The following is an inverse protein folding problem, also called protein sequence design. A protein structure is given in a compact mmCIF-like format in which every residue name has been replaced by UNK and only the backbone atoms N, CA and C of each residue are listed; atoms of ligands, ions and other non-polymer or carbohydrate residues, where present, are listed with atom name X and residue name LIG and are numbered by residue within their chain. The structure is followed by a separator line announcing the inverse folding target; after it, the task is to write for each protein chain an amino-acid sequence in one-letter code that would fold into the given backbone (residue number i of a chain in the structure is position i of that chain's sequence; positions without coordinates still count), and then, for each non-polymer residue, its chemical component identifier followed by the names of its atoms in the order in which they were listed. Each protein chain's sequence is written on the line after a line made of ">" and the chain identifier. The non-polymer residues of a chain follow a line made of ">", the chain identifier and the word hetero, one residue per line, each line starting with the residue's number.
data_IF_189194403543
#
_entry.id   IF_189194403543
#
_cell.length_a   1.000
_cell.length_b   1.000
_cell.length_c   1.000
_cell.angle_alpha   90.00
_cell.angle_beta   90.00
_cell.angle_gamma   90.00
#
_symmetry.space_group_name_H-M   'P 1'
#
loop_
_entity.id
_entity.type
_entity.pdbx_description
1 polymer ?
#
# COMPACT_ATOMS: atom_id res chain seq x y z
N UNK A 1 70.73 -38.86 -8.98
CA UNK A 1 68.95 -38.46 -9.22
C UNK A 1 69.19 -37.22 -9.96
N UNK A 2 69.01 -37.23 -10.94
CA UNK A 2 68.95 -35.67 -11.38
C UNK A 2 66.88 -35.68 -11.93
N UNK A 3 66.97 -34.98 -10.72
CA UNK A 3 65.41 -34.27 -10.45
C UNK A 3 65.14 -33.50 -11.91
N UNK A 4 64.01 -33.96 -12.91
CA UNK A 4 63.77 -33.34 -14.22
C UNK A 4 62.68 -32.17 -13.79
N UNK A 5 63.36 -30.54 -13.90
CA UNK A 5 62.52 -29.81 -13.44
C UNK A 5 61.77 -29.52 -14.26
N UNK A 6 61.70 -29.96 -15.42
CA UNK A 6 59.85 -29.70 -16.56
C UNK A 6 58.94 -30.79 -16.20
N UNK A 7 59.61 -31.72 -15.27
CA UNK A 7 58.02 -32.00 -14.33
C UNK A 7 57.58 -31.77 -13.40
N UNK A 8 58.45 -30.66 -12.53
CA UNK A 8 58.07 -30.04 -11.43
C UNK A 8 57.43 -28.57 -12.17
N UNK A 9 57.92 -28.04 -13.29
CA UNK A 9 57.38 -27.03 -13.94
C UNK A 9 55.72 -27.60 -14.06
N UNK A 10 55.21 -28.67 -14.52
CA UNK A 10 54.08 -29.08 -15.15
C UNK A 10 53.11 -29.29 -13.92
N UNK A 11 53.87 -29.80 -12.80
CA UNK A 11 52.83 -29.76 -11.88
C UNK A 11 52.74 -28.61 -11.13
N UNK A 12 53.16 -27.70 -11.11
CA UNK A 12 53.09 -26.13 -10.64
C UNK A 12 51.93 -25.54 -11.64
N UNK A 13 52.02 -25.78 -13.03
CA UNK A 13 51.31 -25.14 -13.34
C UNK A 13 49.35 -25.85 -13.06
N UNK A 14 49.61 -27.06 -13.06
CA UNK A 14 47.81 -27.36 -12.71
C UNK A 14 47.53 -27.03 -10.95
N UNK A 15 48.28 -26.57 -10.43
CA UNK A 15 48.06 -26.05 -9.32
C UNK A 15 47.16 -24.64 -9.39
N UNK A 16 48.04 -23.71 -10.11
CA UNK A 16 47.52 -22.47 -10.59
C UNK A 16 46.28 -22.32 -11.23
N UNK A 17 45.25 -23.11 -11.43
CA UNK A 17 44.06 -23.06 -12.09
C UNK A 17 42.75 -23.48 -11.57
N UNK A 18 43.02 -24.00 -10.14
CA UNK A 18 42.06 -24.28 -8.98
C UNK A 18 41.58 -22.86 -8.53
N UNK A 19 40.82 -21.79 -9.85
CA UNK A 19 40.18 -20.88 -8.77
C UNK A 19 38.66 -21.34 -8.19
N UNK A 20 38.54 -20.85 -6.94
CA UNK A 20 37.56 -20.92 -6.21
C UNK A 20 36.53 -19.86 -6.68
N UNK A 21 35.63 -20.26 -7.32
CA UNK A 21 34.67 -19.37 -7.75
C UNK A 21 33.72 -18.94 -6.64
N UNK A 22 33.79 -19.95 -5.53
CA UNK A 22 32.81 -20.16 -4.25
C UNK A 22 32.80 -19.26 -3.55
N UNK A 23 34.53 -18.33 -3.30
CA UNK A 23 34.55 -17.91 -2.55
C UNK A 23 34.21 -16.88 -3.11
N UNK A 24 34.02 -15.68 -4.25
CA UNK A 24 33.56 -14.54 -4.93
C UNK A 24 32.13 -14.61 -5.01
N UNK A 25 31.42 -15.87 -4.92
CA UNK A 25 30.02 -15.34 -5.19
C UNK A 25 29.12 -15.75 -3.86
N UNK A 26 29.54 -14.37 -2.97
CA UNK A 26 28.86 -14.95 -1.60
C UNK A 26 27.49 -14.10 -1.88
N UNK A 27 26.26 -14.48 -1.83
CA UNK A 27 25.36 -13.98 -1.66
C UNK A 27 24.99 -13.14 0.06
N UNK A 28 24.61 -12.12 -0.05
CA UNK A 28 24.33 -11.47 1.10
C UNK A 28 23.91 -12.37 2.57
N UNK A 29 24.35 -12.89 2.84
CA UNK A 29 23.55 -13.70 4.07
C UNK A 29 22.29 -12.67 4.87
N UNK A 30 22.44 -11.78 4.86
CA UNK A 30 21.58 -10.75 5.60
C UNK A 30 20.36 -10.41 4.19
N UNK A 31 21.13 -10.23 2.95
CA UNK A 31 19.82 -10.08 1.88
C UNK A 31 19.44 -11.50 1.25
N UNK A 32 17.87 -11.41 1.55
CA UNK A 32 17.86 -12.67 0.40
C UNK A 32 17.65 -11.91 -0.91
N UNK A 33 18.38 -12.66 -1.90
CA UNK A 33 18.42 -12.18 -3.45
C UNK A 33 17.05 -12.11 -3.90
N UNK A 34 17.25 -10.77 -4.96
CA UNK A 34 15.75 -10.73 -5.25
C UNK A 34 14.81 -11.80 -6.65
N UNK A 35 15.99 -12.92 -6.81
CA UNK A 35 15.55 -13.78 -7.59
C UNK A 35 14.49 -14.94 -6.81
N UNK A 36 14.78 -15.34 -5.42
CA UNK A 36 14.29 -16.48 -5.07
C UNK A 36 13.18 -15.81 -3.59
N UNK A 37 13.21 -15.02 -3.25
CA UNK A 37 12.03 -14.97 -2.01
C UNK A 37 10.66 -15.61 -2.36
N UNK A 38 10.38 -15.04 -3.17
CA UNK A 38 8.69 -15.44 -3.54
C UNK A 38 8.26 -16.75 -3.85
N UNK A 39 9.09 -17.97 -3.14
CA UNK A 39 9.00 -19.16 -3.78
C UNK A 39 8.14 -20.21 -3.55
N UNK A 40 7.68 -20.12 -2.29
CA UNK A 40 6.12 -20.35 -1.57
C UNK A 40 5.50 -19.68 -1.02
N UNK A 41 3.77 -20.60 -0.47
CA UNK A 41 3.02 -19.80 0.15
C UNK A 41 3.22 -18.77 1.44
N UNK A 42 4.15 -18.95 1.91
CA UNK A 42 4.67 -18.27 3.02
C UNK A 42 5.04 -17.15 3.12
N UNK A 43 6.11 -17.20 2.21
CA UNK A 43 6.94 -15.66 1.10
C UNK A 43 5.89 -14.78 0.40
N UNK A 44 5.21 -15.36 -0.28
CA UNK A 44 4.07 -14.81 -0.62
C UNK A 44 3.16 -13.70 0.32
N UNK A 45 2.55 -15.02 1.01
CA UNK A 45 2.16 -14.45 2.30
C UNK A 45 2.61 -13.36 2.97
N UNK A 46 4.08 -13.22 3.28
CA UNK A 46 5.12 -11.89 3.98
C UNK A 46 5.01 -11.12 2.85
N UNK A 47 4.51 -10.99 1.35
CA UNK A 47 4.41 -9.84 0.96
C UNK A 47 3.40 -9.44 0.67
N UNK A 48 2.07 -10.40 1.18
CA UNK A 48 0.87 -9.69 1.32
C UNK A 48 0.48 -8.63 2.46
N UNK A 49 0.96 -9.45 3.84
CA UNK A 49 1.70 -8.47 4.97
C UNK A 49 2.50 -6.88 5.01
N UNK A 50 3.67 -7.28 4.03
CA UNK A 50 3.66 -6.03 3.42
C UNK A 50 3.06 -4.87 2.72
N UNK A 51 2.52 -5.35 1.82
CA UNK A 51 0.85 -4.43 1.31
C UNK A 51 0.78 -3.26 2.30
N UNK A 52 -0.23 -4.12 3.45
CA UNK A 52 -0.78 -3.63 4.41
C UNK A 52 0.05 -3.02 5.42
N UNK A 53 1.34 -3.58 5.57
CA UNK A 53 2.41 -1.89 6.32
C UNK A 53 2.69 -1.12 5.49
N UNK A 54 2.39 -1.04 4.26
CA UNK A 54 3.08 0.01 3.36
C UNK A 54 1.44 0.95 3.30
N UNK A 55 0.68 0.53 3.42
CA UNK A 55 -0.81 1.19 3.80
C UNK A 55 -0.64 2.34 5.58
N UNK A 56 -0.40 1.66 6.18
CA UNK A 56 -0.12 2.49 7.46
C UNK A 56 0.89 4.14 6.98
N UNK A 57 1.47 4.03 6.47
CA UNK A 57 2.49 5.02 5.72
C UNK A 57 1.65 6.25 5.07
N UNK A 58 1.07 5.71 4.16
CA UNK A 58 0.03 6.50 3.20
C UNK A 58 -1.03 7.59 3.63
N UNK A 59 -1.27 6.69 5.14
CA UNK A 59 -2.97 7.44 5.74
C UNK A 59 -2.17 8.22 6.51
N UNK A 60 -1.03 8.13 7.45
CA UNK A 60 -1.10 9.00 8.46
C UNK A 60 -0.55 10.64 7.92
N UNK A 61 -0.26 11.08 7.42
CA UNK A 61 -0.31 12.61 6.78
C UNK A 61 -1.37 12.90 5.80
N UNK A 62 -1.98 12.16 5.07
CA UNK A 62 -2.77 11.69 4.15
C UNK A 62 -3.96 13.54 4.40
N UNK A 63 -4.63 13.65 5.68
CA UNK A 63 -5.01 14.77 5.96
C UNK A 63 -4.58 16.08 5.50
N UNK A 64 -3.11 16.36 5.42
CA UNK A 64 -2.60 17.50 5.14
C UNK A 64 -3.12 17.74 3.52
N UNK A 65 -3.48 17.03 2.70
CA UNK A 65 -3.48 16.70 1.35
C UNK A 65 -4.92 16.94 1.45
N UNK A 66 -5.73 16.38 2.41
CA UNK A 66 -7.46 16.31 2.00
C UNK A 66 -8.42 16.79 3.09
N UNK A 67 -7.96 17.17 4.17
CA UNK A 67 -8.36 18.34 5.04
C UNK A 67 -8.16 19.42 5.37
N UNK A 68 -7.02 20.01 5.43
CA UNK A 68 -5.88 20.99 5.49
C UNK A 68 -6.35 22.47 4.37
N UNK A 69 -6.96 21.88 3.36
CA UNK A 69 -7.58 22.42 2.07
C UNK A 69 -9.04 22.41 2.29
N UNK A 70 -9.59 22.70 3.17
CA UNK A 70 -11.22 22.76 3.45
C UNK A 70 -11.32 24.11 5.21
N UNK A 71 -12.45 23.86 5.14
CA UNK A 71 -12.78 24.90 6.34
C UNK A 71 -12.74 24.20 7.92
N UNK A 72 -12.29 22.52 8.04
CA UNK A 72 -12.16 21.53 8.76
C UNK A 72 -10.88 22.37 9.65
N UNK A 73 -9.76 22.42 9.53
CA UNK A 73 -8.85 22.38 9.99
C UNK A 73 -8.09 23.84 10.35
N UNK A 74 -7.14 23.88 10.66
CA UNK A 74 -5.97 24.94 9.97
C UNK A 74 -4.63 24.81 10.81
N UNK A 75 -3.38 25.31 9.57
CA UNK A 75 -2.42 25.04 10.35
C UNK A 75 -1.89 25.75 11.62
N UNK A 76 -0.84 25.17 12.29
CA UNK A 76 -0.74 25.95 13.97
C UNK A 76 0.42 27.10 13.74
N UNK A 77 1.12 26.60 12.32
CA UNK A 77 2.58 27.52 12.28
C UNK A 77 1.93 28.11 10.52
N UNK A 78 2.09 29.51 10.13
CA UNK A 78 2.17 30.74 9.36
C UNK A 78 3.46 30.14 8.19
N UNK A 79 4.13 29.46 8.04
CA UNK A 79 5.47 29.29 7.61
C UNK A 79 5.36 27.87 7.33
N UNK A 80 6.30 27.11 6.63
CA UNK A 80 6.91 25.60 6.21
C UNK A 80 5.95 25.11 5.33
N UNK A 81 6.08 23.89 5.02
CA UNK A 81 5.05 23.23 4.42
C UNK A 81 4.07 22.65 4.37
N UNK A 82 3.65 22.63 5.42
CA UNK A 82 2.36 22.41 6.21
C UNK A 82 1.50 23.94 5.83
N UNK A 83 2.21 24.91 6.02
CA UNK A 83 1.34 26.05 5.89
C UNK A 83 1.13 26.66 4.73
N UNK A 84 1.97 25.93 3.57
CA UNK A 84 1.42 26.05 2.02
C UNK A 84 -0.29 25.24 1.43
N UNK A 85 -0.68 24.09 2.51
CA UNK A 85 -2.11 23.53 2.03
C UNK A 85 -3.17 24.46 2.81
N UNK A 86 -2.82 25.72 3.95
CA UNK A 86 -3.66 26.34 4.53
C UNK A 86 -3.86 27.27 3.39
N UNK A 87 -2.58 27.82 2.61
CA UNK A 87 -2.37 29.46 2.05
C UNK A 87 -3.25 28.73 0.69
N UNK A 88 -3.27 27.39 -0.42
CA UNK A 88 -3.50 27.12 -1.19
C UNK A 88 -2.50 27.54 -2.45
N UNK A 89 -1.20 27.61 -1.90
CA UNK A 89 0.15 28.01 -2.63
C UNK A 89 0.89 26.70 -2.09
N UNK A 90 0.50 25.45 -2.49
CA UNK A 90 1.40 24.65 -2.01
C UNK A 90 2.48 24.20 -3.60
N UNK A 91 3.92 24.31 -3.02
CA UNK A 91 5.04 24.61 -4.04
C UNK A 91 5.47 22.94 -4.61
N UNK A 92 6.36 23.02 -5.61
CA UNK A 92 6.61 21.57 -6.27
C UNK A 92 7.48 21.12 -5.55
N UNK A 93 8.05 21.52 -4.43
CA UNK A 93 9.10 21.22 -3.74
C UNK A 93 8.78 20.70 -2.92
N UNK A 94 7.16 20.33 -2.23
CA UNK A 94 6.66 20.58 -0.76
C UNK A 94 7.02 19.13 -0.70
N UNK A 95 7.22 18.72 0.48
CA UNK A 95 8.06 17.05 0.71
C UNK A 95 6.85 16.63 1.18
N UNK A 96 5.89 16.94 1.75
CA UNK A 96 4.76 16.55 2.14
C UNK A 96 4.29 15.66 0.89
N UNK A 97 4.08 16.53 -0.12
CA UNK A 97 3.55 15.98 -1.55
C UNK A 97 4.05 14.88 -1.91
N UNK A 98 5.11 15.16 -2.31
CA UNK A 98 6.40 14.14 -2.47
C UNK A 98 6.46 12.84 -1.89
N UNK A 99 6.40 12.82 -0.64
CA UNK A 99 6.33 11.78 0.20
C UNK A 99 4.81 10.65 -0.16
N UNK A 100 3.64 11.85 -0.11
CA UNK A 100 2.56 10.97 -0.04
C UNK A 100 2.52 10.60 -1.52
N UNK A 101 3.06 11.01 -2.62
CA UNK A 101 3.65 10.57 -3.83
C UNK A 101 4.00 9.12 -3.77
N UNK A 102 5.08 9.03 -3.26
CA UNK A 102 6.16 7.85 -3.00
C UNK A 102 5.19 6.67 -2.60
N UNK A 103 4.60 7.21 -1.11
CA UNK A 103 4.07 6.16 -0.43
C UNK A 103 3.05 5.27 -1.01
N UNK A 104 2.42 5.80 -1.98
CA UNK A 104 0.88 5.33 -2.97
C UNK A 104 1.45 4.17 -3.69
N UNK A 105 3.00 5.23 -4.53
CA UNK A 105 3.60 4.66 -5.68
C UNK A 105 4.18 3.13 -4.81
N UNK A 106 4.81 2.54 -3.51
CA UNK A 106 5.19 1.75 -2.87
C UNK A 106 4.38 0.68 -2.65
N UNK A 107 3.11 1.14 -2.22
CA UNK A 107 1.99 0.35 -2.28
C UNK A 107 1.37 -0.25 -3.40
N UNK A 108 1.84 0.54 -4.49
CA UNK A 108 1.33 -0.11 -6.25
C UNK A 108 2.46 -1.00 -6.44
N UNK A 109 3.67 -0.97 -5.99
CA UNK A 109 4.80 -1.66 -6.12
C UNK A 109 4.48 -3.12 -5.69
N UNK A 110 4.59 -3.06 -4.16
CA UNK A 110 4.65 -4.02 -3.51
C UNK A 110 3.09 -5.19 -3.71
N UNK A 111 2.40 -4.32 -4.33
CA UNK A 111 1.01 -5.33 -4.87
C UNK A 111 1.20 -5.72 -6.01
N UNK A 112 1.79 -5.55 -7.05
CA UNK A 112 2.33 -5.65 -8.14
C UNK A 112 3.37 -6.93 -7.94
N UNK A 113 4.41 -7.03 -6.96
CA UNK A 113 5.39 -8.02 -6.70
C UNK A 113 4.61 -8.80 -6.31
N UNK A 114 3.31 -8.95 -5.67
CA UNK A 114 2.02 -10.16 -4.57
C UNK A 114 2.18 -11.05 -6.28
N UNK A 115 1.51 -10.05 -7.28
CA UNK A 115 0.91 -10.45 -8.09
C UNK A 115 1.35 -10.92 -9.31
N UNK A 116 2.63 -10.48 -9.03
CA UNK A 116 3.88 -11.63 -9.92
C UNK A 116 4.13 -12.95 -9.63
N UNK A 117 3.91 -13.00 -8.17
CA UNK A 117 4.55 -14.40 -7.43
C UNK A 117 3.72 -15.37 -7.19
N UNK A 118 1.97 -14.65 -7.81
CA UNK A 118 1.04 -15.43 -7.24
C UNK A 118 1.19 -17.39 -7.40
N UNK A 119 2.48 -17.32 -8.52
CA UNK A 119 2.10 -18.96 -9.19
C UNK A 119 3.08 -20.06 -8.09
N UNK A 120 3.75 -19.23 -7.11
CA UNK A 120 4.12 -19.86 -5.67
C UNK A 120 3.04 -20.32 -5.10
N UNK A 121 2.18 -19.65 -4.92
CA UNK A 121 0.75 -20.41 -3.90
C UNK A 121 0.09 -21.87 -4.35
N UNK A 122 -0.04 -22.59 -3.60
CA UNK A 122 -0.04 -24.01 -4.01
C UNK A 122 -2.03 -24.10 -3.79
N UNK A 123 -2.38 -23.66 -2.85
CA UNK A 123 -4.06 -23.57 -2.37
C UNK A 123 -4.37 -22.48 -3.32
N UNK A 124 -5.43 -23.11 -3.98
CA UNK A 124 -5.92 -22.05 -4.89
C UNK A 124 -7.00 -21.33 -4.22
N UNK A 125 -7.56 -21.63 -2.83
CA UNK A 125 -8.28 -20.44 -2.35
C UNK A 125 -7.52 -19.53 -1.84
N UNK A 126 -5.97 -19.21 -1.04
CA UNK A 126 -5.11 -18.62 -1.04
C UNK A 126 -4.64 -18.04 -1.62
N UNK A 127 -4.28 -18.76 -2.76
CA UNK A 127 -4.03 -17.54 -4.45
C UNK A 127 -5.10 -16.77 -4.67
N UNK A 128 -6.56 -17.11 -4.85
CA UNK A 128 -7.15 -16.58 -4.61
C UNK A 128 -7.76 -15.15 -3.98
N UNK A 129 -7.48 -15.31 -2.55
CA UNK A 129 -7.27 -14.61 -1.40
C UNK A 129 -6.25 -13.56 -1.79
N UNK A 130 -4.98 -13.84 -2.23
CA UNK A 130 -4.10 -13.10 -2.21
C UNK A 130 -4.03 -12.22 -3.24
N UNK A 131 -4.74 -12.61 -4.27
CA UNK A 131 -4.60 -12.02 -5.37
C UNK A 131 -5.89 -10.95 -5.43
N UNK A 132 -6.81 -11.14 -4.81
CA UNK A 132 -7.87 -10.01 -4.32
C UNK A 132 -7.47 -8.97 -3.65
N UNK A 133 -6.64 -9.19 -2.37
CA UNK A 133 -6.22 -8.59 -1.67
C UNK A 133 -5.04 -7.69 -2.06
N UNK A 134 -4.16 -8.00 -3.23
CA UNK A 134 -3.11 -7.42 -3.56
C UNK A 134 -3.95 -6.21 -4.53
N UNK A 135 -5.06 -6.37 -5.62
CA UNK A 135 -5.89 -5.88 -5.95
C UNK A 135 -6.64 -4.69 -5.39
N UNK A 136 -7.17 -4.92 -4.52
CA UNK A 136 -8.15 -3.87 -3.68
C UNK A 136 -6.77 -2.97 -3.15
N UNK A 137 -5.85 -3.31 -3.11
CA UNK A 137 -4.78 -2.44 -2.37
C UNK A 137 -4.28 -1.63 -3.46
N UNK A 138 -3.79 -2.53 -4.44
CA UNK A 138 -3.52 -1.72 -5.72
C UNK A 138 -4.37 -0.28 -5.88
N UNK A 139 -5.37 -0.86 -6.34
CA UNK A 139 -7.01 -0.27 -6.64
C UNK A 139 -7.17 1.15 -5.79
N UNK A 140 -6.94 0.74 -3.88
CA UNK A 140 -7.30 2.26 -3.13
C UNK A 140 -5.67 2.97 -3.31
N UNK A 141 -4.16 2.54 -3.67
CA UNK A 141 -3.73 3.26 -3.77
C UNK A 141 -3.74 4.03 -5.12
N UNK A 142 -3.79 3.79 -6.01
CA UNK A 142 -4.43 4.40 -7.77
C UNK A 142 -5.68 5.20 -7.04
N UNK A 143 -6.54 4.92 -6.77
CA UNK A 143 -8.16 5.75 -5.81
C UNK A 143 -7.44 7.22 -5.32
N UNK A 144 -6.29 6.74 -4.23
CA UNK A 144 -5.94 7.84 -3.94
C UNK A 144 -5.32 8.64 -4.41
N UNK A 145 -4.28 8.84 -5.43
CA UNK A 145 -3.59 8.94 -6.46
C UNK A 145 -4.10 10.16 -7.11
N UNK A 146 -5.05 9.39 -7.98
CA UNK A 146 -5.99 10.24 -9.33
C UNK A 146 -7.15 11.03 -8.70
N UNK A 147 -7.56 10.95 -7.44
CA UNK A 147 -8.13 12.08 -6.66
C UNK A 147 -7.76 13.20 -6.37
N UNK A 148 -5.98 13.18 -5.68
CA UNK A 148 -5.51 14.03 -5.92
C UNK A 148 -4.68 14.94 -6.92
N UNK A 149 -4.16 14.32 -7.95
CA UNK A 149 -3.41 14.51 -8.94
C UNK A 149 -4.14 14.77 -10.28
N UNK A 150 -4.99 13.81 -10.25
CA UNK A 150 -5.43 13.61 -11.68
C UNK A 150 -5.16 12.67 -12.88
N UNK A 151 -4.97 13.41 -13.65
CA UNK A 151 -3.87 12.25 -14.63
C UNK A 151 -2.62 11.76 -13.72
N UNK A 152 -2.31 10.14 -13.89
CA UNK A 152 -1.31 9.94 -13.15
C UNK A 152 -0.37 8.56 -13.88
N UNK A 153 1.09 8.22 -14.15
CA UNK A 153 1.56 6.80 -14.75
C UNK A 153 0.42 5.90 -14.08
N UNK A 154 -0.03 5.06 -14.53
CA UNK A 154 -0.97 4.26 -14.31
C UNK A 154 -0.06 2.74 -14.55
N UNK A 155 0.28 2.32 -13.58
CA UNK A 155 1.03 0.69 -13.08
C UNK A 155 0.37 -0.07 -12.52
N UNK A 156 0.37 -1.16 -13.11
CA UNK A 156 -0.20 -2.37 -13.45
C UNK A 156 0.70 -4.13 -13.27
N UNK A 157 1.91 -3.49 -13.45
CA UNK A 157 3.04 -4.62 -13.04
C UNK A 157 4.19 -4.24 -12.40
N UNK A 158 5.25 -4.87 -12.28
CA UNK A 158 6.54 -4.32 -11.44
C UNK A 158 7.19 -3.89 -12.78
N UNK A 159 7.82 -2.68 -12.61
CA UNK A 159 8.30 -1.54 -13.59
C UNK A 159 9.57 -2.04 -13.02
N UNK A 160 10.24 -1.92 -14.38
CA UNK A 160 12.02 -1.84 -14.39
C UNK A 160 12.68 -0.71 -15.48
N UNK A 161 13.28 0.08 -15.06
CA UNK A 161 14.15 1.02 -15.96
C UNK A 161 14.09 1.57 -17.24
N UNK A 162 14.01 0.16 -17.96
CA UNK A 162 13.32 -0.12 -19.12
C UNK A 162 12.03 0.32 -19.74
N UNK A 163 11.04 0.22 -18.61
CA UNK A 163 9.97 0.45 -19.00
C UNK A 163 9.04 1.64 -19.28
N UNK A 164 9.76 2.39 -20.02
CA UNK A 164 9.89 3.89 -19.82
C UNK A 164 7.78 4.54 -20.30
N UNK A 165 7.31 3.25 -21.17
CA UNK A 165 6.36 3.48 -21.00
C UNK A 165 5.15 4.14 -20.24
N UNK A 166 5.53 3.69 -18.49
CA UNK A 166 4.90 3.85 -17.55
C UNK A 166 5.25 5.26 -16.98
N UNK A 167 6.20 5.90 -17.23
CA UNK A 167 6.60 7.13 -16.94
C UNK A 167 5.46 8.28 -17.66
N UNK A 168 4.87 8.34 -18.42
CA UNK A 168 3.46 9.24 -19.05
C UNK A 168 2.71 8.76 -18.11
N UNK A 169 1.96 10.19 -17.64
CA UNK A 169 0.69 10.40 -17.11
C UNK A 169 -0.53 9.58 -17.95
N UNK A 170 -1.47 8.37 -17.46
CA UNK A 170 -2.33 8.14 -18.50
C UNK A 170 -3.65 9.11 -17.74
N UNK A 171 -4.81 9.41 -18.96
CA UNK A 171 -6.30 10.24 -18.46
C UNK A 171 -6.70 9.64 -17.19
N UNK A 172 -7.04 10.06 -16.24
CA UNK A 172 -8.20 9.67 -15.09
C UNK A 172 -8.96 8.87 -15.47
N UNK A 173 -9.86 9.31 -16.54
CA UNK A 173 -11.00 8.15 -16.91
C UNK A 173 -10.19 6.55 -17.17
N UNK A 174 -9.30 6.87 -17.99
CA UNK A 174 -8.28 5.40 -17.76
C UNK A 174 -7.98 4.65 -16.64
N UNK A 175 -7.22 5.17 -15.58
CA UNK A 175 -7.31 5.01 -14.37
C UNK A 175 -8.48 4.80 -13.58
N UNK A 176 -9.35 4.97 -13.76
CA UNK A 176 -10.65 4.90 -12.94
C UNK A 176 -11.23 3.57 -13.66
N UNK A 177 -11.27 3.47 -15.11
CA UNK A 177 -11.53 2.07 -15.47
C UNK A 177 -10.60 0.96 -15.00
N UNK A 178 -9.39 0.98 -14.87
CA UNK A 178 -8.84 -0.01 -14.54
C UNK A 178 -8.95 -0.25 -12.53
N UNK A 179 -9.17 0.97 -11.98
CA UNK A 179 -9.38 0.96 -10.55
C UNK A 179 -10.68 -0.16 -10.39
N UNK A 180 -11.68 0.26 -11.29
CA UNK A 180 -13.20 -0.73 -11.48
C UNK A 180 -13.21 -2.14 -11.88
N UNK A 181 -11.47 -2.17 -12.38
CA UNK A 181 -11.63 -3.94 -13.03
C UNK A 181 -10.82 -4.31 -12.00
N UNK A 182 -9.79 -3.94 -11.31
CA UNK A 182 -8.99 -4.41 -9.92
C UNK A 182 -9.96 -4.95 -8.77
N UNK A 183 -11.19 -3.75 -8.24
CA UNK A 183 -12.12 -3.89 -7.37
C UNK A 183 -12.85 -4.81 -7.81
N UNK A 184 -13.39 -4.95 -9.07
CA UNK A 184 -14.43 -5.91 -9.65
C UNK A 184 -14.01 -7.58 -9.54
N UNK A 185 -12.37 -7.99 -9.86
CA UNK A 185 -12.21 -8.66 -9.73
C UNK A 185 -11.58 -9.16 -8.40
N UNK A 186 -11.58 -8.52 -7.41
CA UNK A 186 -11.07 -8.48 -5.93
C UNK A 186 -12.42 -8.85 -5.15
N UNK A 187 -13.71 -8.10 -5.11
CA UNK A 187 -14.84 -8.78 -5.01
C UNK A 187 -15.11 -10.15 -5.14
N UNK A 188 -15.07 -10.24 -6.61
CA UNK A 188 -14.91 -11.74 -6.65
C UNK A 188 -13.98 -12.92 -6.34
N UNK A 189 -13.14 -12.89 -5.16
CA UNK A 189 -12.20 -13.48 -5.02
C UNK A 189 -12.14 -13.49 -3.41
N UNK A 190 -12.15 -12.27 -2.59
CA UNK A 190 -12.28 -11.95 -1.40
C UNK A 190 -13.80 -12.37 -0.67
N UNK A 191 -12.68 -13.15 0.58
CA UNK A 191 -13.64 -14.07 1.75
C UNK A 191 -14.60 -12.94 1.96
N UNK A 192 -16.06 -13.56 2.64
CA UNK A 192 -16.61 -12.41 3.67
C UNK A 192 -16.21 -12.19 5.06
N UNK A 193 -16.17 -11.15 5.69
CA UNK A 193 -15.30 -10.95 7.40
C UNK A 193 -15.19 -12.04 8.13
N UNK A 194 -16.39 -12.86 7.70
CA UNK A 194 -16.07 -14.38 8.91
C UNK A 194 -15.42 -15.42 8.50
N UNK A 195 -14.80 -15.46 6.83
CA UNK A 195 -13.91 -16.12 6.11
C UNK A 195 -12.30 -15.86 6.15
N UNK A 196 -11.72 -14.57 6.79
CA UNK A 196 -10.72 -14.53 6.94
C UNK A 196 -10.49 -13.48 7.92
N UNK A 197 -9.02 -13.89 8.41
CA UNK A 197 -8.18 -13.36 9.20
C UNK A 197 -8.56 -11.69 9.54
N UNK A 198 -9.19 -11.37 11.02
CA UNK A 198 -9.42 -9.70 11.21
C UNK A 198 -7.89 -8.75 10.64
N UNK A 199 -8.30 -7.65 10.26
CA UNK A 199 -7.11 -6.38 9.97
C UNK A 199 -7.24 -6.41 8.25
N UNK A 200 -7.60 -7.83 7.64
CA UNK A 200 -7.19 -8.22 5.84
C UNK A 200 -8.72 -7.50 5.10
N UNK A 201 -8.60 -7.21 3.51
CA UNK A 201 -9.05 -6.84 2.92
C UNK A 201 -9.80 -7.65 2.31
N UNK A 202 -11.94 -7.26 3.13
CA UNK A 202 -12.86 -8.58 2.97
C UNK A 202 -13.71 -8.00 1.68
N UNK A 203 -14.25 -8.96 0.90
CA UNK A 203 -14.96 -8.79 0.32
C UNK A 203 -16.08 -7.33 0.48
N UNK A 204 -16.52 -7.33 1.43
CA UNK A 204 -17.16 -5.69 1.81
C UNK A 204 -17.09 -4.54 1.37
N UNK A 205 -15.14 -5.01 1.69
CA UNK A 205 -13.97 -3.80 2.12
C UNK A 205 -14.20 -3.39 0.76
N UNK A 206 -14.18 -4.36 -0.76
CA UNK A 206 -13.39 -3.96 -1.89
C UNK A 206 -14.75 -3.67 -2.57
N UNK A 207 -16.09 -4.09 -2.37
CA UNK A 207 -17.76 -3.72 -2.49
C UNK A 207 -17.38 -2.14 -1.98
N UNK A 208 -17.82 -1.70 -0.81
CA UNK A 208 -17.70 -0.03 -0.07
C UNK A 208 -16.61 0.61 -1.19
N UNK A 209 -15.37 0.52 -1.17
CA UNK A 209 -14.39 0.71 -1.90
C UNK A 209 -14.54 1.37 -3.47
N UNK A 210 -15.11 0.10 -3.61
CA UNK A 210 -15.68 -0.19 -5.71
C UNK A 210 -17.13 1.00 -5.35
N UNK A 211 -17.99 1.35 -4.59
CA UNK A 211 -18.99 1.79 -4.52
C UNK A 211 -18.43 3.42 -4.06
N UNK A 212 -17.82 3.65 -3.44
CA UNK A 212 -17.01 5.18 -3.64
C UNK A 212 -16.31 5.83 -4.72
N UNK A 213 -15.53 4.55 -5.83
CA UNK A 213 -15.09 5.24 -6.81
C UNK A 213 -16.40 5.73 -8.05
N UNK A 214 -17.60 5.00 -7.49
CA UNK A 214 -18.59 4.86 -8.27
C UNK A 214 -18.88 6.29 -8.01
N UNK A 215 -19.74 6.93 -6.83
CA UNK A 215 -20.25 7.77 -6.13
C UNK A 215 -19.27 9.47 -6.80
N UNK A 216 -17.84 9.08 -6.69
CA UNK A 216 -16.89 9.94 -7.34
C UNK A 216 -16.63 10.11 -8.62
N UNK A 217 -17.31 9.13 -9.65
CA UNK A 217 -17.59 9.29 -11.12
C UNK A 217 -19.37 9.46 -10.90
N UNK A 218 -19.87 10.10 -10.14
CA UNK A 218 -21.24 10.39 -10.21
C UNK A 218 -22.48 8.78 -10.73
N UNK A 219 -22.15 7.65 -10.38
CA UNK A 219 -22.58 6.14 -10.89
C UNK A 219 -23.42 5.90 -9.77
N UNK A 220 -24.43 6.64 -9.20
CA UNK A 220 -25.11 6.75 -8.23
C UNK A 220 -25.95 4.97 -8.37
N UNK A 221 -26.17 4.45 -9.32
CA UNK A 221 -27.06 3.40 -9.36
C UNK A 221 -25.96 2.27 -9.18
N UNK A 222 -24.71 2.03 -9.18
CA UNK A 222 -23.67 0.77 -9.31
C UNK A 222 -23.59 1.05 -7.57
N UNK A 223 -23.25 2.11 -7.73
CA UNK A 223 -22.59 2.48 -5.73
C UNK A 223 -23.58 2.32 -4.67
N UNK A 224 -25.00 2.36 -5.31
CA UNK A 224 -25.97 1.45 -4.50
C UNK A 224 -26.56 0.26 -4.55
N UNK A 225 -26.36 -0.40 -5.73
CA UNK A 225 -26.27 -2.10 -5.28
C UNK A 225 -25.30 -2.24 -4.71
N UNK A 226 -23.96 -1.68 -4.47
CA UNK A 226 -22.95 -2.28 -4.04
C UNK A 226 -23.21 -2.30 -2.85
N UNK A 227 -23.41 -1.02 -2.50
CA UNK A 227 -23.91 -0.63 -1.01
C UNK A 227 -24.94 -1.31 -0.17
N UNK A 228 -26.37 -2.00 -0.56
CA UNK A 228 -27.26 -2.75 -0.55
C UNK A 228 -26.30 -3.91 -0.50
N UNK A 229 -25.61 -4.29 -1.32
CA UNK A 229 -25.16 -5.94 -0.73
C UNK A 229 -24.47 -5.79 0.29
N UNK A 230 -23.41 -5.14 0.30
CA UNK A 230 -23.20 -4.63 1.69
C UNK A 230 -23.61 -4.78 3.13
N UNK A 231 -25.03 -3.59 3.46
CA UNK A 231 -25.71 -3.45 4.65
C UNK A 231 -26.66 -5.38 4.53
N UNK A 232 -26.99 -6.03 3.54
CA UNK A 232 -27.65 -7.17 3.46
C UNK A 232 -26.52 -8.37 3.62
N UNK A 233 -25.14 -8.11 4.16
CA UNK A 233 -24.49 -9.71 3.99
C UNK A 233 -25.01 -9.97 5.36
N UNK A 234 -25.20 -9.29 6.04
CA UNK A 234 -25.06 -9.54 7.68
C UNK A 234 -23.51 -9.31 8.61
N UNK A 235 -22.52 -9.36 7.72
CA UNK A 235 -21.23 -9.47 8.11
C UNK A 235 -20.75 -8.13 9.12
N UNK A 236 -21.93 -6.91 9.44
CA UNK A 236 -21.63 -5.84 9.55
C UNK A 236 -22.82 -5.06 10.07
N UNK A 237 -22.65 -4.04 11.24
CA UNK A 237 -23.74 -3.75 11.87
C UNK A 237 -22.82 -2.42 12.72
N UNK A 238 -24.23 -1.54 12.92
CA UNK A 238 -24.10 0.00 13.46
C UNK A 238 -23.69 -0.56 14.94
N UNK A 239 -22.88 0.15 15.57
CA UNK A 239 -22.50 0.18 17.19
C UNK A 239 -23.61 1.05 17.91
N UNK A 240 -24.26 0.49 18.61
CA UNK A 240 -25.04 1.35 19.47
C UNK A 240 -24.81 2.35 20.33
N UNK A 241 -23.41 2.68 20.39
CA UNK A 241 -22.84 3.53 21.16
C UNK A 241 -21.81 4.24 20.24
N UNK A 242 -22.08 5.63 19.54
CA UNK A 242 -21.18 6.23 18.59
C UNK A 242 -19.66 6.73 19.38
N UNK A 243 -19.42 6.27 20.86
CA UNK A 243 -18.13 6.08 20.96
C UNK A 243 -17.16 5.29 21.09
N UNK A 244 -17.90 4.18 21.16
CA UNK A 244 -17.25 2.79 20.69
C UNK A 244 -16.59 2.37 19.18
N UNK A 245 -17.28 3.50 18.26
CA UNK A 245 -16.66 3.43 17.14
C UNK A 245 -15.51 3.83 17.21
N UNK A 246 -14.87 4.72 18.03
CA UNK A 246 -13.05 4.87 17.91
C UNK A 246 -12.70 4.37 18.92
N UNK A 247 -12.96 3.68 20.37
CA UNK A 247 -12.27 3.13 21.51
C UNK A 247 -12.75 1.49 21.26
N UNK A 248 -13.74 0.61 20.64
CA UNK A 248 -13.39 -0.40 20.47
C UNK A 248 -13.07 -0.84 18.96
N UNK A 249 -11.61 -1.22 19.00
CA UNK A 249 -10.87 -1.64 17.59
C UNK A 249 -11.54 -2.90 17.40
N UNK A 250 -11.38 -2.94 15.70
CA UNK A 250 -12.09 -3.86 14.90
C UNK A 250 -13.93 -4.48 15.28
N UNK A 251 -14.07 -3.13 15.70
CA UNK A 251 -15.82 -3.42 15.91
C UNK A 251 -17.08 -3.76 14.58
N UNK A 252 -17.78 -3.71 14.85
CA UNK A 252 -18.81 -4.72 13.58
C UNK A 252 -19.48 -3.74 12.76
N UNK A 253 -18.56 -2.10 12.84
CA UNK A 253 -18.99 -1.10 12.13
C UNK A 253 -17.64 -0.60 11.17
N UNK A 254 -16.85 -1.27 11.72
CA UNK A 254 -15.47 -1.05 11.06
C UNK A 254 -15.61 -2.15 9.79
N UNK A 255 -15.51 -1.53 8.26
CA UNK A 255 -15.47 -2.19 7.42
C UNK A 255 -14.11 -2.91 6.50
N UNK A 256 -13.00 -2.04 7.15
CA UNK A 256 -11.69 -2.06 6.81
C UNK A 256 -10.62 -0.88 7.65
N UNK A 257 -10.09 -1.30 8.24
CA UNK A 257 -9.12 -0.55 9.22
C UNK A 257 -8.04 -1.00 9.16
N UNK A 258 -7.21 -0.22 9.21
CA UNK A 258 -5.05 -0.13 9.24
C UNK A 258 -5.18 -0.14 10.43
N UNK A 259 -4.16 -1.59 10.60
CA UNK A 259 -4.06 -1.69 12.22
C UNK A 259 -2.51 -1.02 12.43
N UNK A 260 -2.63 -0.27 14.29
CA UNK A 260 -1.01 0.13 14.72
C UNK A 260 -1.44 -0.92 16.11
N UNK A 261 -0.45 -0.99 16.68
CA UNK A 261 0.37 -1.22 17.99
C UNK A 261 0.56 -0.53 19.09
N UNK A 262 -0.05 -0.80 19.89
CA UNK A 262 0.35 0.36 21.15
C UNK A 262 1.30 0.15 21.19
N UNK A 263 2.55 1.04 21.87
CA UNK A 263 3.67 1.17 22.58
C UNK A 263 4.47 0.87 21.47
N UNK A 264 4.56 0.66 20.62
CA UNK A 264 5.57 0.04 19.03
C UNK A 264 6.32 1.25 18.42
N UNK A 265 7.50 1.11 18.68
CA UNK A 265 7.79 1.76 17.99
C UNK A 265 7.94 1.94 16.78
N UNK A 266 7.89 1.24 15.67
CA UNK A 266 7.62 0.67 14.04
C UNK A 266 6.41 0.74 13.69
N UNK A 267 5.07 0.48 14.45
CA UNK A 267 3.62 -0.09 14.50
C UNK A 267 3.16 0.85 14.77
N UNK A 268 3.58 1.81 15.48
CA UNK A 268 2.13 2.79 15.75
C UNK A 268 2.01 4.50 14.93
N UNK A 269 1.04 5.13 15.47
CA UNK A 269 0.95 5.97 14.79
C UNK A 269 0.50 7.55 16.16
N UNK A 270 1.02 8.37 15.38
CA UNK A 270 0.89 9.87 16.17
C UNK A 270 -0.47 10.74 15.10
N UNK A 271 -1.46 10.28 14.42
CA UNK A 271 -2.22 11.29 13.63
C UNK A 271 -3.11 11.39 14.92
N UNK A 272 -3.24 10.93 16.37
CA UNK A 272 -4.26 11.64 16.92
C UNK A 272 -3.68 13.10 17.72
N UNK A 273 -2.43 12.90 17.91
CA UNK A 273 -1.25 14.23 18.58
C UNK A 273 -1.45 14.95 17.56
N UNK A 274 -1.38 14.99 16.36
CA UNK A 274 -1.54 16.24 15.25
C UNK A 274 -2.56 16.93 15.81
N UNK A 275 -3.70 16.39 16.19
CA UNK A 275 -5.20 17.51 16.44
C UNK A 275 -5.11 17.81 18.01
N UNK A 276 -4.48 17.49 18.40
CA UNK A 276 -3.80 18.05 20.02
C UNK A 276 -3.45 19.17 20.32
N UNK A 277 -3.48 20.04 21.34
CA UNK A 277 -2.58 20.89 21.67
C UNK A 277 -0.52 20.87 21.48
N UNK A 278 -0.41 19.68 21.38
CA UNK A 278 1.39 19.11 21.46
C UNK A 278 1.28 18.73 19.95
N UNK A 279 0.48 18.49 18.72
CA UNK A 279 0.39 18.63 17.25
C UNK A 279 1.75 19.76 16.79
N UNK A 280 2.51 19.06 15.64
CA UNK A 280 3.18 19.51 15.12
C UNK A 280 3.09 20.69 13.60
N UNK A 281 1.83 19.67 13.48
CA UNK A 281 1.17 20.33 11.60
C UNK A 281 0.00 21.09 12.02
N UNK A 282 -1.10 20.79 12.26
CA UNK A 282 -2.15 21.26 12.48
C UNK A 282 -2.63 21.63 13.97
N UNK A 283 -3.34 22.95 13.75
CA UNK A 283 -3.70 23.38 15.22
C UNK A 283 -5.10 23.00 15.38
N UNK A 284 -5.89 22.87 17.11
CA UNK A 284 -6.86 23.00 17.36
C UNK A 284 -7.47 23.86 16.50
N UNK A 285 -8.60 23.73 16.08
CA UNK A 285 -9.69 24.58 15.65
C UNK A 285 -10.52 24.38 17.01
N UNK A 286 -10.02 26.42 17.50
CA UNK A 286 -11.25 26.20 18.66
C UNK A 286 -12.10 27.10 17.34
N UNK A 287 -13.81 27.42 18.72
CA UNK A 287 -14.78 27.53 17.49
C UNK A 287 -14.54 28.68 17.78
N UNK A 288 -14.54 29.87 16.17
CA UNK A 288 -14.06 30.98 16.53
C UNK A 288 -15.90 31.45 17.05
N UNK A 289 -16.10 32.68 18.12
CA UNK A 289 -17.43 32.87 18.66
C UNK A 289 -17.89 33.41 16.93
N UNK A 290 -18.30 33.10 16.34
CA UNK A 290 -19.07 34.24 15.44
C UNK A 290 -20.96 33.66 14.96
#
# INVERSE_FOLDING_TARGET
>A
MKINYRILGLILAVVGFSSCKDFLDLAPISQIGDNEFYSNTEEVEAGVIAIYDGLQQGVLREFALTEMRSDNTRTKSSEGEWAQFETLDVQATNGVVANYWSTWYNVIFRANTVLQHLDAVDDATLKAQFEGEAKFARALAHFKLVRLFGDIPLVDRVVYIEDEEYYSRKPSDQVYAFIIQDLEDAISKLPTRSGIAEGRATKGAAQSLLAKVHLTLGNYSEARTLLEAVMNSGDYALVPNYRDVFYDELNEEIIFAIQYIEDNAEESQDFSLEFTALGRASGLNYITDN
#
